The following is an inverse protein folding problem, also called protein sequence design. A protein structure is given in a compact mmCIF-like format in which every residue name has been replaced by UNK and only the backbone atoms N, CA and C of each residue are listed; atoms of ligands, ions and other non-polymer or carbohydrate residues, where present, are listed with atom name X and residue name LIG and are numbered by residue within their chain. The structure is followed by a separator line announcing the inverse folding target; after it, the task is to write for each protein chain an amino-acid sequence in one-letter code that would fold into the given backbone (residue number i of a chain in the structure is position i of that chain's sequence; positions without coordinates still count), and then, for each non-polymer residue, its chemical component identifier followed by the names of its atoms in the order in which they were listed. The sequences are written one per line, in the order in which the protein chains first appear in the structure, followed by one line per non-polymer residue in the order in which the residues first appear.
data_IF_696257917183
#
_entry.id   IF_696257917183
#
_cell.length_a   1.000
_cell.length_b   1.000
_cell.length_c   1.000
_cell.angle_alpha   90.00
_cell.angle_beta   90.00
_cell.angle_gamma   90.00
#
_symmetry.space_group_name_H-M   'P 1'
#
loop_
_entity.id
_entity.type
_entity.pdbx_description
1 polymer ?
#
# COMPACT_ATOMS: atom_id res chain seq x y z
N UNK A 1 10.04 -1.52 29.23
CA UNK A 1 10.94 -2.62 28.60
C UNK A 1 9.87 -3.15 27.05
N UNK A 2 10.06 -2.57 25.85
CA UNK A 2 8.83 -2.49 24.96
C UNK A 2 9.25 -3.78 24.50
N UNK A 3 7.98 -4.51 24.19
CA UNK A 3 7.83 -5.47 23.65
C UNK A 3 8.39 -5.65 22.08
N UNK A 4 8.36 -4.54 21.56
CA UNK A 4 8.96 -4.56 19.93
C UNK A 4 10.56 -4.65 19.82
N UNK A 5 10.99 -4.48 21.46
CA UNK A 5 12.50 -5.06 21.00
C UNK A 5 12.71 -6.72 21.59
N UNK A 6 11.71 -6.94 22.14
CA UNK A 6 12.01 -8.77 22.15
C UNK A 6 11.44 -9.60 20.89
N UNK A 7 10.60 -8.73 19.91
CA UNK A 7 9.98 -8.96 19.00
C UNK A 7 11.51 -8.99 17.85
N UNK A 8 12.37 -8.29 17.42
CA UNK A 8 12.99 -7.82 16.82
C UNK A 8 14.57 -8.60 17.38
N UNK A 9 14.65 -9.29 18.76
CA UNK A 9 15.82 -9.53 19.20
C UNK A 9 15.62 -11.03 18.78
N UNK A 10 14.55 -11.94 18.96
CA UNK A 10 14.16 -13.22 18.84
C UNK A 10 14.28 -13.62 17.52
N UNK A 11 13.73 -12.48 16.38
CA UNK A 11 13.96 -12.76 14.77
C UNK A 11 15.30 -13.15 14.62
N UNK A 12 16.73 -12.21 15.51
CA UNK A 12 18.32 -12.49 15.29
C UNK A 12 18.51 -13.07 15.13
N UNK A 13 18.17 -14.39 16.27
CA UNK A 13 18.24 -15.25 17.13
C UNK A 13 18.05 -16.95 16.22
N UNK A 14 17.54 -16.54 15.21
CA UNK A 14 16.54 -17.84 14.69
C UNK A 14 17.48 -17.71 13.24
N UNK A 15 18.20 -17.51 13.07
CA UNK A 15 18.55 -17.39 11.85
C UNK A 15 19.42 -18.77 11.60
N UNK A 16 18.22 -19.80 10.41
CA UNK A 16 19.11 -21.11 9.74
C UNK A 16 20.15 -20.94 9.25
N UNK A 17 21.16 -22.09 9.36
CA UNK A 17 22.68 -22.10 8.44
C UNK A 17 21.58 -22.16 6.93
N UNK A 18 22.80 -21.83 5.99
CA UNK A 18 22.75 -21.71 4.54
C UNK A 18 22.24 -23.14 3.77
N UNK A 19 21.55 -23.17 3.86
CA UNK A 19 21.04 -23.93 2.52
C UNK A 19 20.46 -23.50 1.02
N UNK A 20 21.41 -23.84 0.67
CA UNK A 20 21.50 -23.96 -0.47
C UNK A 20 20.03 -23.27 -1.05
N UNK A 21 19.43 -22.04 -2.05
CA UNK A 21 18.89 -21.69 -2.38
C UNK A 21 18.05 -22.12 -3.72
N UNK A 22 17.44 -23.41 -3.04
CA UNK A 22 16.53 -24.04 -4.40
C UNK A 22 15.27 -23.53 -4.42
N UNK A 23 14.58 -22.40 -3.95
CA UNK A 23 13.57 -21.87 -3.87
C UNK A 23 13.40 -21.33 -4.88
N UNK A 24 12.35 -21.62 -6.06
CA UNK A 24 12.06 -21.88 -7.37
C UNK A 24 11.90 -20.38 -7.98
N UNK A 25 11.53 -19.64 -9.41
CA UNK A 25 11.58 -18.58 -9.33
C UNK A 25 10.81 -17.63 -8.97
N UNK A 26 9.61 -18.28 -8.82
CA UNK A 26 8.01 -17.79 -8.10
C UNK A 26 7.89 -17.65 -7.05
N UNK A 27 7.34 -16.52 -6.69
CA UNK A 27 6.69 -16.18 -5.38
C UNK A 27 5.47 -16.12 -5.20
N UNK A 28 5.23 -15.73 -3.76
CA UNK A 28 3.66 -15.62 -3.59
C UNK A 28 3.79 -14.29 -1.94
N UNK A 29 2.63 -13.49 -1.94
CA UNK A 29 3.13 -12.99 -0.78
C UNK A 29 1.82 -11.67 -0.02
N UNK A 30 1.04 -12.61 0.09
CA UNK A 30 0.43 -11.54 1.41
C UNK A 30 0.76 -10.60 2.51
N UNK A 31 0.68 -9.53 1.87
CA UNK A 31 0.63 -8.50 3.01
C UNK A 31 -0.46 -7.51 3.27
N UNK A 32 -0.03 -6.68 4.81
CA UNK A 32 -1.32 -6.01 5.18
C UNK A 32 -0.25 -4.98 6.38
N UNK A 33 -0.99 -3.70 6.37
CA UNK A 33 -0.11 -2.21 6.51
C UNK A 33 -0.90 -1.39 6.45
N UNK A 34 -0.65 0.01 6.58
CA UNK A 34 -1.58 0.98 6.64
C UNK A 34 -0.96 2.09 5.86
N UNK A 35 -1.82 3.13 5.06
CA UNK A 35 -1.70 3.62 4.17
C UNK A 35 -2.61 5.15 4.52
N UNK A 36 -1.88 6.00 4.10
CA UNK A 36 -2.01 7.70 4.25
C UNK A 36 -2.04 8.15 3.18
N UNK A 37 -2.91 8.77 2.79
CA UNK A 37 -3.06 9.89 1.34
C UNK A 37 -2.21 11.10 2.03
N UNK A 38 -1.80 11.47 1.05
CA UNK A 38 -1.28 13.02 1.32
C UNK A 38 -2.52 13.99 1.45
N UNK A 39 -3.36 14.04 1.30
CA UNK A 39 -4.94 14.41 1.15
C UNK A 39 -4.86 14.93 2.13
N UNK A 40 -6.27 15.57 2.73
CA UNK A 40 -7.03 15.54 4.34
C UNK A 40 -7.85 14.47 4.79
N UNK A 41 -7.63 13.18 3.71
CA UNK A 41 -8.11 12.49 4.38
C UNK A 41 -7.31 11.11 5.31
N UNK A 42 -8.29 10.93 6.31
CA UNK A 42 -7.67 9.64 7.02
C UNK A 42 -6.97 8.93 6.60
N UNK A 43 -6.08 8.28 7.43
CA UNK A 43 -5.39 7.22 7.17
C UNK A 43 -6.24 5.57 7.25
N UNK A 44 -5.93 4.30 6.46
CA UNK A 44 -6.63 3.31 6.44
C UNK A 44 -5.64 1.81 6.44
N UNK A 45 -6.01 0.98 6.99
CA UNK A 45 -5.80 -0.46 6.94
C UNK A 45 -5.24 -0.61 5.52
N UNK A 46 -4.33 -1.39 5.10
CA UNK A 46 -4.06 -1.64 3.43
C UNK A 46 -3.94 -3.18 3.41
N UNK A 47 -4.91 -3.95 2.24
CA UNK A 47 -4.48 -5.20 2.68
C UNK A 47 -4.20 -5.40 0.69
N UNK A 48 -3.08 -6.35 0.87
CA UNK A 48 -2.51 -6.47 -0.63
C UNK A 48 -1.66 -7.88 -0.82
N UNK A 49 -1.99 -8.52 -1.65
CA UNK A 49 -1.27 -9.42 -2.41
C UNK A 49 -0.34 -9.64 -3.58
N UNK A 50 0.85 -10.34 -3.57
CA UNK A 50 1.68 -10.20 -4.65
C UNK A 50 2.25 -11.18 -4.89
N UNK A 51 2.42 -11.31 -6.65
CA UNK A 51 2.87 -12.31 -7.20
C UNK A 51 4.34 -12.39 -7.63
N UNK A 52 5.34 -12.70 -7.93
CA UNK A 52 6.41 -12.27 -8.28
C UNK A 52 7.12 -13.72 -8.66
N UNK A 53 8.28 -12.94 -10.15
CA UNK A 53 8.91 -13.59 -10.81
C UNK A 53 10.88 -13.32 -10.47
N UNK A 54 11.50 -14.16 -10.09
CA UNK A 54 13.15 -14.04 -9.72
C UNK A 54 12.77 -13.91 -11.20
N UNK A 55 13.48 -13.04 -12.46
CA UNK A 55 14.19 -12.63 -13.70
C UNK A 55 16.06 -13.66 -13.44
N UNK A 56 16.28 -14.14 -14.55
CA UNK A 56 17.56 -14.83 -14.49
C UNK A 56 18.76 -13.86 -15.10
N UNK A 57 18.12 -12.72 -15.08
CA UNK A 57 18.99 -11.09 -15.22
C UNK A 57 19.21 -11.03 -13.80
N UNK A 58 20.65 -10.35 -14.21
CA UNK A 58 21.46 -9.45 -13.24
C UNK A 58 21.57 -10.51 -12.12
N UNK A 59 21.63 -11.84 -12.08
CA UNK A 59 22.36 -12.99 -11.04
C UNK A 59 21.08 -12.55 -10.03
N UNK A 60 19.65 -12.83 -10.68
CA UNK A 60 18.86 -13.26 -9.85
C UNK A 60 18.79 -11.55 -8.92
N UNK A 61 19.08 -10.40 -9.11
CA UNK A 61 18.61 -9.69 -8.37
C UNK A 61 17.21 -8.90 -8.83
N UNK A 62 16.78 -8.99 -10.28
CA UNK A 62 15.73 -8.44 -10.52
C UNK A 62 14.46 -9.67 -10.50
N UNK A 63 13.63 -8.88 -10.28
CA UNK A 63 11.77 -9.65 -9.71
C UNK A 63 11.33 -8.38 -10.51
N UNK A 64 10.01 -9.30 -11.37
CA UNK A 64 8.98 -8.62 -12.11
C UNK A 64 7.84 -9.24 -10.50
N UNK A 65 6.97 -7.96 -10.11
CA UNK A 65 6.33 -8.35 -8.73
C UNK A 65 4.73 -7.75 -9.27
N UNK A 66 3.95 -8.25 -9.52
CA UNK A 66 2.19 -8.05 -9.76
C UNK A 66 1.78 -7.74 -8.45
N UNK A 67 1.26 -6.86 -8.20
CA UNK A 67 0.52 -6.86 -7.07
C UNK A 67 -1.10 -5.83 -7.12
N UNK A 68 -1.79 -6.46 -6.82
CA UNK A 68 -3.39 -6.47 -5.81
C UNK A 68 -3.77 -6.09 -5.02
N UNK A 69 -3.97 -4.69 -4.46
CA UNK A 69 -3.94 -4.43 -3.32
C UNK A 69 -6.07 -3.04 -2.96
N UNK A 70 -6.29 -3.03 -1.73
CA UNK A 70 -7.38 -2.84 -1.43
C UNK A 70 -7.27 -1.73 -0.22
N UNK A 71 -7.96 -1.09 -0.02
CA UNK A 71 -8.11 0.37 1.09
C UNK A 71 -8.81 0.94 1.34
N UNK A 72 -9.60 1.53 2.07
CA UNK A 72 -11.07 2.48 2.43
C UNK A 72 -10.39 3.19 3.28
N UNK A 73 -9.94 4.63 3.20
CA UNK A 73 -9.99 5.73 3.60
C UNK A 73 -11.25 6.28 3.75
N UNK A 74 -11.59 7.16 4.90
CA UNK A 74 -12.85 7.91 5.46
C UNK A 74 -12.32 8.95 6.26
N UNK A 75 -13.36 9.79 6.20
CA UNK A 75 -13.36 10.79 7.29
C UNK A 75 -14.51 11.43 7.12
N UNK A 76 -14.64 11.92 8.75
CA UNK A 76 -16.40 12.15 8.94
C UNK A 76 -15.98 13.79 9.37
N UNK A 77 -17.08 14.30 9.24
CA UNK A 77 -17.01 15.99 9.22
C UNK A 77 -18.17 16.60 9.28
N UNK A 78 -17.99 18.06 10.04
CA UNK A 78 -19.81 19.11 10.10
C UNK A 78 -19.70 19.42 8.69
N UNK A 79 -20.47 19.96 7.90
CA UNK A 79 -21.06 20.80 6.59
C UNK A 79 -20.90 22.21 7.52
N UNK A 80 -20.14 23.34 7.74
CA UNK A 80 -20.47 24.42 8.18
C UNK A 80 -20.77 25.71 6.65
N UNK A 81 -21.91 26.58 6.53
CA UNK A 81 -21.71 27.57 5.23
C UNK A 81 -23.13 27.75 5.16
N UNK A 82 -22.93 29.38 5.12
CA UNK A 82 -24.29 30.52 4.84
C UNK A 82 -25.33 29.82 3.74
N UNK A 83 -25.05 28.94 2.75
CA UNK A 83 -25.86 27.72 1.99
C UNK A 83 -26.92 26.77 2.96
N UNK A 84 -26.46 27.03 3.89
CA UNK A 84 -26.96 26.11 4.81
C UNK A 84 -27.64 26.14 6.17
N UNK A 85 -27.42 28.04 6.31
CA UNK A 85 -28.53 28.97 6.88
C UNK A 85 -29.91 28.64 6.89
N UNK A 86 -30.44 27.87 8.08
CA UNK A 86 -32.06 28.46 7.27
C UNK A 86 -32.43 29.50 8.92
N UNK A 87 -32.86 30.60 7.79
CA UNK A 87 -33.33 32.04 8.95
C UNK A 87 -32.44 32.37 9.90
N UNK A 88 -31.11 32.33 9.62
CA UNK A 88 -30.31 32.69 10.86
C UNK A 88 -29.82 31.65 12.32
N UNK A 89 -30.29 30.42 11.80
CA UNK A 89 -29.41 29.52 12.45
C UNK A 89 -28.27 28.61 11.88
N UNK A 90 -27.26 28.72 12.86
CA UNK A 90 -26.06 27.73 11.98
C UNK A 90 -26.59 25.89 11.96
N UNK A 91 -26.85 25.74 11.04
CA UNK A 91 -27.11 24.01 10.96
C UNK A 91 -26.13 23.67 10.61
N UNK A 92 -25.61 22.95 11.55
CA UNK A 92 -24.44 21.97 11.51
C UNK A 92 -24.82 20.36 10.97
N UNK A 93 -24.41 20.30 9.71
CA UNK A 93 -24.73 19.05 9.46
C UNK A 93 -23.49 17.54 9.04
N UNK A 94 -23.87 16.34 9.76
CA UNK A 94 -22.68 15.79 9.61
C UNK A 94 -22.55 14.85 8.10
N UNK A 95 -21.08 14.88 7.81
CA UNK A 95 -20.98 14.06 6.61
C UNK A 95 -19.92 13.37 6.92
N UNK A 96 -20.19 11.99 6.37
CA UNK A 96 -19.23 10.83 5.82
C UNK A 96 -18.51 10.60 4.58
N UNK A 97 -17.40 11.21 3.98
CA UNK A 97 -16.91 10.43 2.93
C UNK A 97 -16.06 9.34 3.34
N UNK A 98 -16.08 8.15 2.36
CA UNK A 98 -15.58 6.88 2.24
C UNK A 98 -14.95 6.78 0.73
N UNK A 99 -13.57 7.01 0.33
CA UNK A 99 -13.06 6.40 -0.48
C UNK A 99 -12.35 4.58 -0.73
N UNK A 100 -12.81 4.13 -1.67
CA UNK A 100 -12.83 3.05 -1.85
C UNK A 100 -11.59 3.28 -2.94
N UNK A 101 -10.64 2.08 -2.73
CA UNK A 101 -9.36 1.90 -4.03
C UNK A 101 -8.94 1.06 -3.96
N UNK A 102 -9.07 0.48 -5.25
CA UNK A 102 -8.85 -0.88 -5.66
C UNK A 102 -7.13 -0.64 -6.59
N UNK A 103 -5.87 -0.91 -6.50
CA UNK A 103 -4.68 -0.67 -7.01
C UNK A 103 -3.90 -2.08 -7.52
N UNK A 104 -4.15 -2.18 -9.13
CA UNK A 104 -3.32 -3.07 -9.50
C UNK A 104 -1.94 -2.41 -10.10
N UNK A 105 -0.68 -3.30 -9.57
CA UNK A 105 0.54 -2.33 -9.42
C UNK A 105 1.56 -3.39 -10.40
N UNK A 106 2.40 -3.07 -11.42
CA UNK A 106 3.54 -4.11 -11.84
C UNK A 106 4.68 -3.07 -11.69
N UNK A 107 5.75 -3.99 -10.96
CA UNK A 107 6.92 -3.13 -10.61
C UNK A 107 8.00 -4.43 -10.64
N UNK A 108 9.36 -3.29 -11.57
CA UNK A 108 10.19 -4.09 -11.68
C UNK A 108 10.99 -3.58 -10.41
N UNK A 109 11.36 -4.31 -9.39
CA UNK A 109 12.35 -4.58 -8.06
C UNK A 109 13.53 -5.81 -8.02
N UNK A 110 14.54 -4.23 -7.79
CA UNK A 110 15.93 -4.42 -7.99
C UNK A 110 16.02 -4.82 -6.52
N UNK A 111 16.89 -6.00 -6.23
CA UNK A 111 17.24 -6.84 -4.85
C UNK A 111 19.17 -6.72 -4.22
N UNK A 112 19.19 -6.66 -3.27
CA UNK A 112 20.75 -6.45 -2.63
C UNK A 112 20.70 -7.74 -2.07
N UNK A 113 21.42 -8.99 -2.52
CA UNK A 113 21.62 -10.07 -1.57
C UNK A 113 22.45 -9.74 -0.20
N UNK A 114 21.74 -9.74 0.79
CA UNK A 114 22.62 -10.23 2.02
C UNK A 114 23.75 -8.44 2.06
N UNK A 115 23.35 -7.59 1.70
CA UNK A 115 23.95 -5.99 1.64
C UNK A 115 24.38 -5.62 3.24
N UNK A 116 23.12 -6.18 4.41
CA UNK A 116 22.97 -6.13 5.36
C UNK A 116 22.93 -7.15 6.12
N UNK A 117 24.01 -8.01 6.33
CA UNK A 117 24.21 -9.41 6.81
C UNK A 117 22.97 -10.40 6.12
N UNK A 118 21.69 -10.60 7.15
CA UNK A 118 21.20 -11.69 6.54
C UNK A 118 19.78 -10.96 5.50
N UNK A 119 19.90 -9.83 6.20
CA UNK A 119 18.77 -9.07 5.81
C UNK A 119 19.07 -8.76 3.93
N UNK A 120 17.96 -8.68 3.41
CA UNK A 120 17.80 -8.14 1.51
C UNK A 120 17.02 -7.21 1.56
N UNK A 121 18.08 -6.32 1.67
CA UNK A 121 17.43 -4.37 0.86
C UNK A 121 16.88 -4.70 -0.51
N UNK A 122 15.83 -3.96 -0.75
CA UNK A 122 15.15 -3.99 -2.39
C UNK A 122 14.96 -2.36 -2.75
N UNK A 123 14.39 -2.35 -3.57
CA UNK A 123 14.17 -0.89 -4.21
C UNK A 123 13.12 -1.37 -5.39
N UNK A 124 12.21 -0.58 -5.74
CA UNK A 124 11.53 -1.01 -7.00
C UNK A 124 10.59 0.36 -7.62
N UNK A 125 9.89 -0.01 -8.54
CA UNK A 125 9.10 1.01 -9.32
C UNK A 125 8.44 0.55 -10.51
N UNK A 126 7.18 1.55 -11.43
CA UNK A 126 6.70 0.79 -12.12
C UNK A 126 5.38 1.14 -12.34
N UNK A 127 4.62 0.67 -13.05
CA UNK A 127 3.40 1.54 -13.13
C UNK A 127 2.21 0.77 -12.50
N UNK A 128 1.00 1.62 -12.57
CA UNK A 128 -0.58 0.88 -11.87
C UNK A 128 -1.29 1.44 -12.64
N UNK A 129 -2.79 0.63 -12.21
CA UNK A 129 -4.14 1.17 -12.37
C UNK A 129 -4.36 1.13 -11.17
N UNK A 130 -5.17 2.33 -11.02
CA UNK A 130 -5.88 2.74 -9.72
C UNK A 130 -7.19 3.13 -9.89
N UNK A 131 -7.85 2.35 -9.63
CA UNK A 131 -9.87 2.50 -9.13
C UNK A 131 -10.26 2.56 -8.13
N UNK A 132 -10.83 4.10 -8.28
CA UNK A 132 -11.59 4.71 -7.13
C UNK A 132 -12.59 4.91 -7.35
N UNK A 133 -13.12 4.68 -5.94
CA UNK A 133 -15.16 4.69 -5.94
C UNK A 133 -15.09 5.58 -4.53
N UNK A 134 -15.72 7.28 -4.40
CA UNK A 134 -15.90 7.68 -3.71
C UNK A 134 -17.41 7.41 -3.67
N UNK A 135 -17.92 7.20 -2.13
CA UNK A 135 -19.30 7.34 -1.68
C UNK A 135 -19.62 8.41 -0.59
N UNK A 136 -20.52 9.73 -1.18
CA UNK A 136 -20.57 10.52 -0.14
C UNK A 136 -22.09 10.27 0.54
N UNK A 137 -22.05 10.56 1.69
CA UNK A 137 -23.22 10.10 2.73
C UNK A 137 -23.50 11.87 3.22
N UNK A 138 -25.02 12.45 2.85
CA UNK A 138 -25.26 13.70 3.44
C UNK A 138 -26.53 13.65 3.59
N UNK A 139 -27.33 14.37 4.49
CA UNK A 139 -28.53 14.79 4.57
C UNK A 139 -29.77 13.52 3.74
N UNK A 140 -29.75 12.31 4.61
CA UNK A 140 -30.15 10.85 3.68
C UNK A 140 -30.19 10.66 2.23
N UNK A 141 -28.88 11.39 1.54
CA UNK A 141 -28.83 11.10 -0.02
C UNK A 141 -27.57 10.77 -0.03
N UNK A 142 -27.39 9.26 -0.90
CA UNK A 142 -25.88 8.83 -1.07
C UNK A 142 -25.88 9.35 -2.20
N UNK A 143 -24.68 9.65 -2.84
CA UNK A 143 -24.00 9.69 -4.26
C UNK A 143 -22.64 9.31 -4.21
N UNK A 144 -22.40 8.56 -5.16
CA UNK A 144 -21.10 7.63 -5.57
C UNK A 144 -20.73 8.15 -6.72
N UNK A 145 -19.46 8.30 -6.83
CA UNK A 145 -18.40 8.74 -8.34
C UNK A 145 -17.76 7.41 -7.98
N UNK A 146 -17.40 7.21 -9.05
CA UNK A 146 -16.30 6.14 -9.52
C UNK A 146 -15.29 6.13 -10.36
N UNK A 147 -13.61 6.85 -10.32
CA UNK A 147 -12.79 6.77 -11.54
C UNK A 147 -12.20 5.44 -11.31
N UNK A 148 -11.59 5.87 -12.61
CA UNK A 148 -9.80 5.32 -12.67
C UNK A 148 -9.02 5.55 -13.30
N UNK A 149 -7.19 5.99 -13.26
CA UNK A 149 -6.48 6.34 -13.66
C UNK A 149 -5.34 5.57 -13.62
N UNK A 150 -4.24 5.65 -14.59
CA UNK A 150 -3.04 5.19 -14.84
C UNK A 150 -1.75 6.11 -13.60
N UNK A 151 -1.17 5.30 -13.05
CA UNK A 151 -0.12 6.27 -11.85
C UNK A 151 1.14 5.19 -12.02
N UNK A 152 2.04 5.50 -11.62
CA UNK A 152 3.48 4.55 -10.81
C UNK A 152 3.30 4.96 -9.67
N UNK A 153 3.86 3.66 -9.14
CA UNK A 153 4.49 3.66 -7.82
C UNK A 153 6.20 3.34 -7.68
N UNK A 154 6.80 3.89 -6.79
CA UNK A 154 7.75 3.72 -6.02
C UNK A 154 7.73 2.80 -4.65
N UNK A 155 8.99 1.81 -4.40
CA UNK A 155 9.31 1.15 -3.34
C UNK A 155 10.17 0.73 -2.86
N UNK A 156 10.53 0.63 -1.40
CA UNK A 156 11.91 0.08 -1.05
C UNK A 156 11.28 -0.76 0.29
N UNK A 157 12.07 -1.50 0.53
CA UNK A 157 11.97 -2.37 1.69
C UNK A 157 13.25 -3.00 1.84
N UNK A 158 13.11 -4.28 2.81
CA UNK A 158 13.86 -5.40 3.48
C UNK A 158 12.93 -6.45 3.33
N UNK A 159 13.89 -7.82 3.10
CA UNK A 159 13.27 -9.19 3.50
C UNK A 159 14.27 -9.57 4.20
N UNK A 160 13.59 -10.50 5.24
CA UNK A 160 14.40 -11.45 6.26
C UNK A 160 14.16 -12.72 5.67
N UNK A 161 14.96 -13.67 5.56
CA UNK A 161 14.72 -15.10 4.99
C UNK A 161 14.65 -16.31 6.48
N UNK A 162 13.19 -16.43 6.63
CA UNK A 162 12.50 -16.90 7.28
C UNK A 162 11.56 -18.72 6.69
N UNK A 163 12.68 -19.46 6.94
CA UNK A 163 11.79 -20.68 6.69
C UNK A 163 11.70 -21.08 5.42
N UNK A 164 10.22 -21.22 4.67
CA UNK A 164 10.13 -21.69 3.22
C UNK A 164 10.28 -20.27 2.32
N UNK A 165 10.78 -19.12 2.79
CA UNK A 165 10.23 -17.74 2.30
C UNK A 165 11.30 -16.78 3.22
N UNK A 166 10.31 -15.36 3.40
CA UNK A 166 10.76 -14.16 3.97
C UNK A 166 9.89 -13.58 4.46
N UNK A 167 10.21 -13.09 5.60
CA UNK A 167 9.22 -12.06 6.15
C UNK A 167 9.88 -10.46 5.66
N UNK A 168 9.10 -9.55 5.03
CA UNK A 168 9.30 -8.15 4.44
C UNK A 168 8.55 -7.38 5.40
N UNK A 169 9.21 -6.00 5.16
CA UNK A 169 8.87 -4.96 5.51
C UNK A 169 8.75 -3.79 4.16
N UNK A 170 7.89 -3.14 3.80
CA UNK A 170 7.35 -2.23 2.48
C UNK A 170 7.48 -1.15 2.95
N UNK A 171 8.23 0.39 1.99
CA UNK A 171 7.64 1.41 2.09
C UNK A 171 7.48 1.57 0.86
N UNK A 172 5.92 2.19 0.46
CA UNK A 172 5.38 2.19 -0.58
C UNK A 172 5.13 3.85 -0.81
N UNK A 173 5.62 4.48 -2.21
CA UNK A 173 4.47 6.01 -2.56
C UNK A 173 4.26 5.36 -3.82
N UNK A 174 3.05 5.95 -4.28
CA UNK A 174 2.37 6.04 -5.30
C UNK A 174 1.52 7.47 -5.42
N UNK A 175 1.61 7.43 -6.62
CA UNK A 175 1.75 8.51 -7.50
C UNK A 175 -0.07 8.46 -8.35
N UNK A 176 -0.88 9.04 -8.40
CA UNK A 176 -2.14 8.43 -9.17
C UNK A 176 -2.89 9.93 -9.78
N UNK A 177 -2.63 10.32 -10.45
CA UNK A 177 -3.71 11.53 -10.91
C UNK A 177 -5.12 11.38 -10.88
N UNK A 178 -5.77 11.61 -10.55
CA UNK A 178 -7.50 11.49 -10.32
C UNK A 178 -8.37 12.55 -10.81
N UNK A 179 -8.49 12.39 -11.98
CA UNK A 179 -9.65 13.79 -12.52
C UNK A 179 -10.83 13.22 -12.08
N UNK A 180 -11.08 14.21 -11.11
CA UNK A 180 -12.56 13.99 -10.78
C UNK A 180 -13.29 14.95 -11.04
N UNK A 181 -14.77 14.90 -11.41
CA UNK A 181 -15.41 16.08 -12.11
C UNK A 181 -15.67 17.16 -12.00
N UNK A 182 -16.34 16.98 -10.22
CA UNK A 182 -16.77 17.55 -9.78
C UNK A 182 -15.71 18.18 -8.51
N UNK A 183 -14.66 18.16 -8.50
CA UNK A 183 -13.64 19.05 -7.57
C UNK A 183 -11.97 19.41 -8.39
N UNK A 184 -11.63 18.83 -9.93
CA UNK A 184 -10.50 19.32 -10.41
C UNK A 184 -9.38 18.44 -10.02
N UNK A 185 -8.61 18.86 -10.95
CA UNK A 185 -7.14 17.81 -10.65
C UNK A 185 -6.70 17.38 -9.19
N UNK A 186 -7.08 16.23 -8.81
CA UNK A 186 -6.72 16.25 -7.07
C UNK A 186 -5.41 15.04 -7.24
N UNK A 187 -4.32 15.38 -7.17
CA UNK A 187 -3.29 13.87 -7.06
C UNK A 187 -3.61 13.06 -5.64
N UNK A 188 -4.12 12.00 -5.99
CA UNK A 188 -4.53 10.97 -4.83
C UNK A 188 -3.25 10.14 -4.88
N UNK A 189 -1.99 10.91 -4.44
CA UNK A 189 -0.38 10.41 -4.05
C UNK A 189 -1.01 9.83 -2.70
N UNK A 190 -0.47 8.68 -2.14
CA UNK A 190 -0.23 8.53 -0.72
C UNK A 190 0.93 7.36 -0.60
N UNK A 191 1.62 7.57 0.83
CA UNK A 191 2.51 7.03 1.36
C UNK A 191 1.92 5.68 2.36
N UNK A 192 3.16 4.59 1.93
CA UNK A 192 2.48 3.08 2.73
C UNK A 192 3.58 2.82 3.35
N UNK A 193 3.37 1.68 4.51
CA UNK A 193 3.94 1.04 5.17
C UNK A 193 3.26 -0.71 5.49
N UNK A 194 3.82 -1.56 4.78
CA UNK A 194 3.38 -3.30 4.94
C UNK A 194 4.72 -3.38 5.01
N UNK A 195 3.74 -5.12 6.10
CA UNK A 195 4.32 -5.92 6.41
C UNK A 195 4.15 -7.44 5.66
N UNK A 196 4.92 -8.09 5.28
CA UNK A 196 4.16 -9.61 4.64
C UNK A 196 5.07 -10.41 4.94
N UNK A 197 5.14 -11.60 3.99
CA UNK A 197 5.45 -12.85 4.11
C UNK A 197 6.08 -13.16 2.58
N UNK A 198 6.71 -13.50 1.87
CA UNK A 198 7.12 -14.13 0.40
C UNK A 198 7.59 -15.94 0.50
N UNK A 199 6.57 -16.23 0.41
CA UNK A 199 6.66 -17.79 -0.42
C UNK A 199 7.05 -18.74 -1.24
N UNK A 200 8.86 -18.91 -0.96
CA UNK A 200 9.53 -19.27 -2.84
C UNK A 200 8.55 -20.70 -3.00
N UNK A 201 8.16 -20.63 -4.29
CA UNK A 201 7.25 -22.04 -4.93
C UNK A 201 8.76 -22.70 -5.81
#
# INVERSE_FOLDING_TARGET
MNALALLAAAALAAAPSSKKDNGGPLFIAPKVGFIKPVTSLGGDLFLGGEVGYLTPLLQRRLALVLEVNYHRPSTTGTLRGPQLDNLGQPIEAPYTLAEREVAIQLSAVFRFPRALGPLTPYVGAGPGLYLHRATVESFDSTTSESGGGLGFQALAGAELPLGPGGAFLEAKFHFAPVDFLTTGDVNAGAVLAALGYRLRL
#
